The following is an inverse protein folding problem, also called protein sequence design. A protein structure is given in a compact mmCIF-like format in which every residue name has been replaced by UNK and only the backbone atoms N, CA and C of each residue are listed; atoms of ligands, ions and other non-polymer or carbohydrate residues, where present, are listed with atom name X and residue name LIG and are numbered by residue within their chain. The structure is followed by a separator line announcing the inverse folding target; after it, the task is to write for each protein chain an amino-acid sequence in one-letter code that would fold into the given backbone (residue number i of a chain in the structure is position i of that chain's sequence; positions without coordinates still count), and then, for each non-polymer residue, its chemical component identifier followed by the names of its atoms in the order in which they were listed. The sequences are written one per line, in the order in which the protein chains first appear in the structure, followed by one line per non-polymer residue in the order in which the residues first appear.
data_IF_722102589127
#
_entry.id   IF_722102589127
#
_cell.length_a   1.000
_cell.length_b   1.000
_cell.length_c   1.000
_cell.angle_alpha   90.00
_cell.angle_beta   90.00
_cell.angle_gamma   90.00
#
_symmetry.space_group_name_H-M   'P 1'
#
loop_
_entity.id
_entity.type
_entity.pdbx_description
1 polymer ?
#
# COMPACT_ATOMS: atom_id res chain seq x y z
N UNK A 1 73.75 14.18 -6.69
CA UNK A 1 72.40 14.52 -6.81
C UNK A 1 71.35 13.64 -6.76
N UNK A 2 70.49 14.06 -5.60
CA UNK A 2 69.78 13.00 -5.03
C UNK A 2 68.48 12.62 -5.76
N UNK A 3 67.84 11.82 -6.44
CA UNK A 3 66.79 11.20 -6.86
C UNK A 3 65.60 10.54 -6.21
N UNK A 4 64.94 11.75 -5.90
CA UNK A 4 63.55 11.73 -4.82
C UNK A 4 62.45 10.44 -5.42
N UNK A 5 62.48 9.07 -4.75
CA UNK A 5 61.31 8.26 -5.13
C UNK A 5 60.15 8.22 -4.18
N UNK A 6 59.05 8.46 -5.22
CA UNK A 6 57.85 8.88 -4.65
C UNK A 6 56.76 7.86 -4.88
N UNK A 7 56.85 7.10 -3.18
CA UNK A 7 55.70 6.32 -2.74
C UNK A 7 54.33 6.42 -3.38
N UNK A 8 53.53 5.72 -4.04
CA UNK A 8 52.31 5.61 -4.25
C UNK A 8 52.36 4.97 -3.55
N UNK A 9 51.40 5.78 -2.42
CA UNK A 9 50.13 4.90 -1.13
C UNK A 9 49.25 5.02 -2.00
N UNK A 10 48.93 3.37 -2.07
CA UNK A 10 47.90 2.49 -3.13
C UNK A 10 46.26 2.90 -1.89
N UNK A 11 45.61 3.80 -1.97
CA UNK A 11 44.53 3.87 -1.18
C UNK A 11 43.70 3.21 -1.84
N UNK A 12 42.73 1.91 -1.12
CA UNK A 12 41.53 1.34 -1.19
C UNK A 12 40.74 2.27 -1.54
N UNK A 13 40.13 2.59 -3.12
CA UNK A 13 39.13 3.06 -3.59
C UNK A 13 37.89 2.60 -3.15
N UNK A 14 36.75 2.64 -2.30
CA UNK A 14 35.41 1.49 -2.03
C UNK A 14 34.68 1.86 -3.40
N UNK A 15 35.43 1.20 -4.14
CA UNK A 15 34.53 0.77 -5.38
C UNK A 15 33.22 -0.31 -4.78
N UNK A 16 31.92 0.72 -4.98
CA UNK A 16 30.66 0.03 -5.57
C UNK A 16 30.01 0.38 -3.66
N UNK A 17 29.38 1.52 -3.70
CA UNK A 17 28.29 1.83 -2.56
C UNK A 17 27.30 1.21 -3.71
N UNK A 18 26.83 -0.07 -2.95
CA UNK A 18 25.78 -0.81 -3.52
C UNK A 18 24.68 0.06 -2.62
N UNK A 19 24.40 0.83 -3.72
CA UNK A 19 22.91 1.38 -3.04
C UNK A 19 21.78 0.57 -2.83
N UNK A 20 21.86 -0.31 -1.72
CA UNK A 20 20.46 -0.81 -0.95
C UNK A 20 19.55 0.39 -0.85
N UNK A 21 18.18 0.05 -1.80
CA UNK A 21 17.04 1.03 -2.26
C UNK A 21 17.05 0.54 -0.17
N UNK A 22 16.54 1.78 0.68
CA UNK A 22 15.98 2.20 1.98
C UNK A 22 15.04 0.54 2.12
N UNK A 23 15.50 -0.19 3.39
CA UNK A 23 14.94 -1.18 3.71
C UNK A 23 13.14 -0.87 3.58
N UNK A 24 12.53 -1.33 3.56
CA UNK A 24 10.48 -1.36 3.51
C UNK A 24 10.13 -0.36 3.88
N UNK A 25 10.25 1.47 3.43
CA UNK A 25 9.77 2.48 4.34
C UNK A 25 8.52 1.91 4.92
N UNK A 26 8.31 2.36 6.17
CA UNK A 26 7.27 1.92 6.93
C UNK A 26 5.97 2.74 6.89
N UNK A 27 5.80 2.40 6.01
CA UNK A 27 4.08 2.62 5.31
C UNK A 27 3.15 2.67 5.91
N UNK A 28 2.56 3.74 6.90
CA UNK A 28 2.27 4.01 7.90
C UNK A 28 0.78 3.51 8.07
N UNK A 29 0.11 2.23 9.01
CA UNK A 29 -1.36 2.25 8.49
C UNK A 29 -2.10 3.12 7.88
N UNK A 30 -3.15 3.04 7.55
CA UNK A 30 -4.09 4.04 7.01
C UNK A 30 -5.14 4.22 7.91
N UNK A 31 -5.86 4.71 8.70
CA UNK A 31 -6.79 5.36 9.56
C UNK A 31 -7.82 5.28 8.88
N UNK A 32 -8.77 4.94 8.86
CA UNK A 32 -10.65 4.06 8.37
C UNK A 32 -11.45 4.93 9.21
N UNK A 33 -12.77 4.85 8.55
CA UNK A 33 -14.01 5.46 9.27
C UNK A 33 -13.92 4.27 10.64
N UNK A 34 -14.59 4.52 11.80
CA UNK A 34 -14.83 3.97 12.87
C UNK A 34 -15.24 2.81 12.93
N UNK A 35 -16.25 2.53 11.73
CA UNK A 35 -16.79 0.85 10.99
C UNK A 35 -16.14 0.28 10.58
N UNK A 36 -15.00 0.50 9.97
CA UNK A 36 -14.46 0.15 9.06
C UNK A 36 -13.39 -0.55 9.76
N UNK A 37 -12.24 -1.39 9.02
CA UNK A 37 -10.67 -1.65 9.28
C UNK A 37 -9.97 -0.60 8.68
N UNK A 38 -8.98 -0.48 9.64
CA UNK A 38 -7.61 0.00 9.57
C UNK A 38 -7.10 -1.02 8.19
N UNK A 39 -6.01 -0.15 7.36
CA UNK A 39 -5.60 -0.62 6.18
C UNK A 39 -4.33 -0.86 6.33
N UNK A 40 -3.53 -1.96 6.10
CA UNK A 40 -1.98 -1.81 6.06
C UNK A 40 -1.72 -2.24 4.76
N UNK A 41 -0.64 -0.50 3.84
CA UNK A 41 -0.25 -0.92 2.77
C UNK A 41 0.16 -2.41 2.52
N UNK A 42 1.53 -3.03 2.86
CA UNK A 42 1.96 -4.06 3.11
C UNK A 42 1.01 -5.25 3.11
N UNK A 43 0.01 -5.61 3.28
CA UNK A 43 -1.17 -6.41 3.02
C UNK A 43 -1.31 -6.04 1.64
N UNK A 44 -1.83 -4.69 1.10
CA UNK A 44 -2.36 -4.41 0.17
C UNK A 44 -1.32 -5.13 -1.32
N UNK A 45 -0.01 -4.32 -1.13
CA UNK A 45 0.93 -4.95 -1.88
C UNK A 45 1.52 -6.22 -2.16
N UNK A 46 1.23 -7.21 -0.99
CA UNK A 46 1.53 -8.85 -1.25
C UNK A 46 -0.08 -9.38 -1.93
N UNK A 47 -1.14 -8.59 -1.84
CA UNK A 47 -2.15 -8.76 -2.24
C UNK A 47 -2.38 -8.42 -3.94
N UNK A 48 -2.00 -7.57 -4.01
CA UNK A 48 -1.92 -6.90 -5.29
C UNK A 48 -0.55 -7.42 -6.64
N UNK A 49 0.52 -8.15 -5.91
CA UNK A 49 1.13 -9.25 -6.33
C UNK A 49 2.11 -8.07 -7.56
N UNK A 50 1.95 -6.71 -7.21
CA UNK A 50 2.66 -5.33 -8.27
C UNK A 50 4.04 -5.83 -8.73
N UNK A 51 4.62 -6.56 -9.51
CA UNK A 51 6.07 -6.80 -10.65
C UNK A 51 6.01 -5.27 -10.90
N UNK A 52 5.31 -3.95 -10.95
CA UNK A 52 6.37 -2.80 -11.29
C UNK A 52 6.60 -1.87 -9.74
N UNK A 53 7.69 -1.21 -9.26
CA UNK A 53 8.27 -0.42 -8.31
C UNK A 53 7.34 0.30 -7.98
N UNK A 54 5.99 0.29 -7.51
CA UNK A 54 4.74 1.15 -7.10
C UNK A 54 5.61 2.14 -6.30
N UNK A 55 5.91 3.53 -6.23
CA UNK A 55 6.47 4.79 -5.12
C UNK A 55 5.55 4.63 -3.87
N UNK A 56 5.85 4.16 -2.83
CA UNK A 56 5.10 3.95 -1.63
C UNK A 56 3.88 5.28 -1.27
N UNK A 57 4.15 6.67 -1.73
CA UNK A 57 3.35 8.02 -1.88
C UNK A 57 2.10 7.14 -2.88
N UNK A 58 2.31 7.02 -3.67
CA UNK A 58 1.73 6.99 -4.86
C UNK A 58 0.29 5.34 -4.47
N UNK A 59 1.16 4.53 -4.04
CA UNK A 59 0.32 3.32 -3.44
C UNK A 59 -0.95 3.94 -2.29
N UNK A 60 0.03 4.96 -1.44
CA UNK A 60 -0.93 5.02 -0.26
C UNK A 60 -1.97 6.37 -0.73
N UNK A 61 -1.95 6.88 -1.80
CA UNK A 61 -3.36 7.81 -2.69
C UNK A 61 -4.31 7.02 -3.15
N UNK A 62 -3.60 5.89 -3.83
CA UNK A 62 -4.10 4.92 -4.74
C UNK A 62 -5.37 4.32 -3.70
N UNK A 63 -4.91 3.86 -2.79
CA UNK A 63 -5.50 3.24 -1.17
C UNK A 63 -6.48 3.81 -0.68
N UNK A 64 -6.35 5.42 -0.54
CA UNK A 64 -6.84 6.52 0.27
C UNK A 64 -8.25 6.55 -0.62
N UNK A 65 -8.02 6.88 -1.98
CA UNK A 65 -8.87 6.44 -3.15
C UNK A 65 -9.68 5.04 -3.31
N UNK A 66 -9.59 4.33 -3.00
CA UNK A 66 -10.02 2.97 -3.03
C UNK A 66 -11.15 2.94 -1.77
N UNK A 67 -10.53 3.57 -0.29
CA UNK A 67 -11.07 3.64 0.44
C UNK A 67 -12.28 4.58 0.68
N UNK A 68 -12.30 5.48 -0.04
CA UNK A 68 -12.83 6.52 -0.34
C UNK A 68 -14.41 6.55 -1.11
N UNK A 69 -14.11 5.53 -2.07
CA UNK A 69 -14.63 4.92 -3.05
C UNK A 69 -15.80 3.89 -2.50
N UNK A 70 -14.85 3.11 -1.99
CA UNK A 70 -16.29 2.13 -1.47
C UNK A 70 -16.79 1.95 -0.13
N UNK A 71 -16.30 3.22 0.56
CA UNK A 71 -16.63 3.92 1.60
C UNK A 71 -17.67 4.80 1.17
N UNK A 72 -17.99 4.85 -0.16
CA UNK A 72 -19.15 5.77 -0.44
C UNK A 72 -19.74 5.13 -1.35
N UNK A 73 -19.79 4.12 -1.53
CA UNK A 73 -20.94 2.73 -2.16
C UNK A 73 -21.47 2.24 -1.13
N UNK A 74 -20.76 2.04 -0.04
CA UNK A 74 -21.72 1.00 1.35
C UNK A 74 -21.95 2.21 2.52
N UNK A 75 -21.96 3.69 1.86
CA UNK A 75 -22.47 4.34 3.12
C UNK A 75 -24.13 4.41 3.12
N UNK A 76 -24.91 3.97 2.64
CA UNK A 76 -26.50 2.94 2.27
C UNK A 76 -26.36 1.77 3.39
N UNK A 77 -25.69 1.30 3.39
CA UNK A 77 -25.47 -0.17 4.01
C UNK A 77 -24.86 -0.02 5.58
N UNK A 78 -23.57 0.95 5.66
CA UNK A 78 -23.62 1.44 6.74
C UNK A 78 -24.49 1.94 7.28
N UNK A 79 -25.26 2.96 7.42
CA UNK A 79 -26.35 3.45 7.93
C UNK A 79 -27.35 2.58 8.05
N UNK A 80 -27.84 1.21 7.32
CA UNK A 80 -28.54 0.12 7.97
C UNK A 80 -28.18 -0.69 9.18
N UNK A 81 -27.22 -0.45 8.95
CA UNK A 81 -26.42 -1.52 10.28
C UNK A 81 -25.90 -0.91 11.49
N UNK A 82 -26.13 0.53 11.63
CA UNK A 82 -25.81 0.84 12.30
C UNK A 82 -27.08 1.23 12.69
N UNK A 83 -28.67 1.53 12.46
CA UNK A 83 -29.75 1.23 12.74
C UNK A 83 -30.24 -0.10 12.95
N UNK A 84 -29.49 -0.83 12.60
CA UNK A 84 -29.49 -2.55 13.57
C UNK A 84 -28.68 -2.70 14.78
N UNK A 85 -27.43 -1.81 14.79
CA UNK A 85 -27.35 -1.76 16.62
C UNK A 85 -25.53 -1.99 16.13
N UNK A 86 -25.45 -2.50 15.34
CA UNK A 86 -23.81 -2.99 14.80
C UNK A 86 -22.85 -1.66 14.71
N UNK A 87 -22.04 -1.32 15.47
CA UNK A 87 -20.95 -0.45 15.93
C UNK A 87 -19.83 -0.97 14.82
N UNK A 88 -19.45 -2.11 14.67
CA UNK A 88 -18.07 -2.34 13.83
C UNK A 88 -18.46 -3.10 12.49
N UNK A 89 -17.78 -3.60 11.23
CA UNK A 89 -17.99 -4.33 10.19
C UNK A 89 -17.84 -6.21 11.17
N UNK A 90 -17.15 -6.14 11.29
CA UNK A 90 -16.71 -7.52 12.14
C UNK A 90 -17.60 -7.91 13.18
N UNK A 91 -18.81 -6.91 13.93
CA UNK A 91 -20.32 -7.36 14.87
C UNK A 91 -21.59 -8.14 13.83
N UNK A 92 -20.72 -7.57 12.85
CA UNK A 92 -22.28 -7.63 11.61
C UNK A 92 -22.18 -9.13 11.27
N UNK A 93 -23.57 -9.70 11.34
CA UNK A 93 -23.34 -11.20 11.42
C UNK A 93 -23.45 -11.41 9.97
N UNK A 94 -21.67 -12.31 9.49
CA UNK A 94 -21.14 -12.90 8.53
C UNK A 94 -20.54 -14.39 8.99
N UNK A 95 -20.57 -14.91 7.85
CA UNK A 95 -19.30 -16.48 8.19
C UNK A 95 -17.73 -15.71 8.65
N UNK A 96 -16.91 -16.45 9.38
CA UNK A 96 -15.93 -16.41 9.96
C UNK A 96 -15.26 -16.84 8.58
N UNK A 97 -13.96 -16.49 8.32
CA UNK A 97 -13.06 -17.31 7.40
C UNK A 97 -11.82 -16.85 8.49
N UNK A 98 -11.28 -18.17 8.19
CA UNK A 98 -9.53 -17.90 9.13
C UNK A 98 -9.85 -17.32 10.34
N UNK A 99 -11.07 -17.29 11.55
CA UNK A 99 -10.79 -15.95 12.35
C UNK A 99 -10.89 -14.55 12.04
N UNK A 100 -11.39 -14.19 10.91
CA UNK A 100 -11.73 -12.86 10.76
C UNK A 100 -12.99 -13.18 10.06
N UNK A 101 -14.03 -12.09 10.17
CA UNK A 101 -15.14 -11.49 9.81
C UNK A 101 -15.15 -12.06 7.78
N UNK A 102 -15.96 -12.48 7.48
CA UNK A 102 -15.68 -12.73 5.38
C UNK A 102 -15.89 -11.20 5.07
N UNK A 103 -16.96 -10.38 5.87
CA UNK A 103 -17.32 -8.90 6.07
C UNK A 103 -15.82 -8.06 5.48
N UNK A 104 -14.85 -8.22 6.52
CA UNK A 104 -13.74 -7.72 6.64
C UNK A 104 -12.64 -8.41 5.31
N UNK A 105 -12.68 -9.48 5.01
CA UNK A 105 -11.91 -10.23 3.81
C UNK A 105 -12.35 -9.11 2.51
N UNK A 106 -13.67 -8.62 2.40
CA UNK A 106 -14.25 -8.51 1.36
C UNK A 106 -14.15 -7.37 1.25
N UNK A 107 -14.18 -6.50 2.13
CA UNK A 107 -13.59 -5.21 2.12
C UNK A 107 -12.57 -4.65 1.65
N UNK A 108 -11.53 -5.60 2.71
CA UNK A 108 -9.61 -5.34 2.04
C UNK A 108 -10.02 -5.54 0.85
N UNK A 109 -10.58 -6.87 -0.03
CA UNK A 109 -10.85 -7.07 -1.38
C UNK A 109 -10.93 -5.77 -2.54
N UNK A 110 -12.46 -5.21 -2.04
CA UNK A 110 -12.52 -4.28 -2.41
C UNK A 110 -11.74 -3.15 -3.04
N UNK A 111 -11.28 -2.49 -1.66
CA UNK A 111 -10.42 -1.49 -1.74
C UNK A 111 -9.23 -2.10 -2.22
N UNK A 112 -8.36 -2.87 -2.01
CA UNK A 112 -7.10 -3.31 -2.85
C UNK A 112 -7.41 -3.70 -4.55
N UNK A 113 -8.65 -4.36 -4.94
CA UNK A 113 -9.05 -3.66 -6.59
C UNK A 113 -9.29 -2.54 -7.06
N UNK A 114 -9.97 -1.89 -5.75
CA UNK A 114 -10.28 0.00 -6.41
C UNK A 114 -8.74 0.74 -6.26
N UNK A 115 -7.60 0.56 -5.35
CA UNK A 115 -6.29 0.71 -5.88
C UNK A 115 -5.90 0.27 -6.91
N UNK A 116 -5.72 -0.81 -7.40
CA UNK A 116 -5.60 -1.52 -8.34
C UNK A 116 -5.72 -0.60 -9.83
N UNK A 117 -7.17 -0.74 -9.61
CA UNK A 117 -7.44 -0.22 -11.15
C UNK A 117 -7.28 1.48 -11.38
N UNK A 118 -7.37 2.40 -10.21
CA UNK A 118 -6.41 3.63 -10.07
C UNK A 118 -5.09 3.78 -10.01
N UNK A 119 -4.40 2.48 -10.09
CA UNK A 119 -2.80 2.63 -10.26
C UNK A 119 -3.25 2.27 -11.79
N UNK A 120 -4.07 1.27 -12.72
CA UNK A 120 -3.15 0.91 -13.94
C UNK A 120 -4.19 2.42 -14.48
N UNK A 121 -5.08 2.69 -14.10
CA UNK A 121 -6.06 3.70 -14.83
C UNK A 121 -5.08 4.82 -15.26
N UNK A 122 -3.99 5.21 -13.89
CA UNK A 122 -2.69 6.53 -14.19
C UNK A 122 -1.55 6.17 -14.92
N UNK A 123 -0.94 4.55 -15.30
CA UNK A 123 -0.26 4.06 -15.91
C UNK A 123 -0.79 4.66 -17.91
N UNK A 124 -2.21 3.76 -17.83
CA UNK A 124 -2.42 4.18 -19.56
C UNK A 124 -2.39 5.68 -19.80
N UNK A 125 -2.70 6.70 -18.95
CA UNK A 125 -2.86 7.92 -19.45
C UNK A 125 -1.25 8.59 -19.64
N UNK A 126 -0.19 7.60 -18.98
CA UNK A 126 1.24 8.62 -18.91
C UNK A 126 1.25 7.57 -20.51
N UNK A 127 1.07 6.69 -21.00
CA UNK A 127 2.06 5.92 -22.03
C UNK A 127 1.60 6.43 -23.53
N UNK A 128 0.69 7.86 -23.38
CA UNK A 128 0.15 8.62 -24.70
C UNK A 128 1.64 9.71 -25.05
N UNK A 129 2.25 9.80 -24.00
CA UNK A 129 3.38 11.09 -23.72
C UNK A 129 4.56 10.47 -23.87
N UNK A 130 5.23 9.39 -24.96
CA UNK A 130 6.29 9.04 -25.58
C UNK A 130 5.71 8.83 -26.88
#
# INVERSE_FOLDING_TARGET
MTTLIIKKNDEPQPDGVVVIPPPASDEPVIKNTFFFPDIDPKRVREGMRLEQTVAPARLREAIKTGIAETNAELFLWREQQIAGGFSKLADVPADDLDGESVRVFYYLRAVTSMATATLLRALSRCGCQR
#
